data_IF_079200256541
#
_entry.id   IF_079200256541
#
_cell.length_a   1.000
_cell.length_b   1.000
_cell.length_c   1.000
_cell.angle_alpha   90.00
_cell.angle_beta   90.00
_cell.angle_gamma   90.00
#
_symmetry.space_group_name_H-M   'P 1'
#
loop_
_entity.id
_entity.type
_entity.pdbx_description
1 polymer ?
#
# COMPACT_ATOMS: atom_id res chain seq x y z
N UNK A 1 9.36 -9.28 5.35
CA UNK A 1 9.12 -9.21 3.91
C UNK A 1 9.87 -8.00 3.55
N UNK A 2 10.27 -7.55 2.14
CA UNK A 2 10.87 -6.58 1.83
C UNK A 2 10.09 -5.80 0.63
N UNK A 3 10.13 -4.41 0.87
CA UNK A 3 9.62 -3.54 0.28
C UNK A 3 10.31 -2.87 -0.78
N UNK A 4 10.54 -2.66 -2.29
CA UNK A 4 11.31 -1.74 -2.59
C UNK A 4 10.48 -0.39 -3.63
N UNK A 5 10.95 0.83 -3.28
CA UNK A 5 10.00 1.85 -3.75
C UNK A 5 10.95 2.54 -4.48
N UNK A 6 10.27 3.23 -5.27
CA UNK A 6 11.52 3.54 -6.57
C UNK A 6 10.44 4.76 -7.65
N UNK A 7 10.87 5.91 -8.30
CA UNK A 7 10.52 6.40 -9.39
C UNK A 7 10.67 5.98 -10.70
N UNK A 8 9.76 5.65 -11.62
CA UNK A 8 9.74 5.77 -12.93
C UNK A 8 9.97 6.66 -13.61
N UNK A 9 10.08 7.12 -14.91
CA UNK A 9 10.22 7.73 -15.31
C UNK A 9 8.32 7.25 -16.28
N UNK A 10 7.61 8.97 -16.44
CA UNK A 10 6.08 8.44 -17.30
C UNK A 10 6.03 9.39 -18.00
N UNK A 11 4.84 9.67 -19.07
CA UNK A 11 4.59 10.49 -20.14
C UNK A 11 4.33 11.89 -19.32
N UNK A 12 3.97 12.03 -18.15
CA UNK A 12 3.57 13.14 -17.38
C UNK A 12 4.57 13.63 -16.78
N UNK A 13 6.13 12.90 -16.58
CA UNK A 13 7.17 12.93 -15.36
C UNK A 13 7.29 12.09 -15.01
N UNK A 14 6.76 11.89 -13.47
CA UNK A 14 7.33 10.47 -12.54
C UNK A 14 6.03 10.09 -11.89
N UNK A 15 6.37 9.22 -12.03
CA UNK A 15 5.06 7.81 -10.90
C UNK A 15 6.04 6.85 -9.93
N UNK A 16 5.42 7.14 -9.08
CA UNK A 16 6.06 6.34 -7.71
C UNK A 16 6.00 4.46 -7.70
N UNK A 17 6.89 3.77 -7.99
CA UNK A 17 6.45 2.62 -7.83
C UNK A 17 6.91 1.34 -6.95
N UNK A 18 6.09 0.60 -6.61
CA UNK A 18 6.97 -0.21 -5.29
C UNK A 18 6.86 -1.70 -6.06
N UNK A 19 7.84 -2.69 -5.49
CA UNK A 19 8.28 -3.91 -5.93
C UNK A 19 8.16 -4.40 -4.52
N UNK A 20 7.58 -5.98 -4.34
CA UNK A 20 7.33 -6.72 -2.71
C UNK A 20 8.72 -8.01 -3.10
N UNK A 21 9.42 -8.59 -1.90
CA UNK A 21 9.73 -9.45 -2.61
C UNK A 21 8.90 -10.55 -1.92
N UNK A 22 7.60 -10.30 -1.74
CA UNK A 22 6.76 -11.50 -1.70
C UNK A 22 5.61 -11.30 -2.74
N UNK A 23 5.67 -12.23 -3.73
CA UNK A 23 4.15 -12.37 -4.71
C UNK A 23 3.88 -13.57 -4.74
N UNK A 24 2.06 -13.33 -5.11
CA UNK A 24 1.04 -14.53 -5.38
C UNK A 24 1.12 -15.21 -6.71
N UNK A 25 0.61 -16.41 -6.69
CA UNK A 25 0.69 -16.97 -8.28
C UNK A 25 0.43 -15.77 -9.44
N UNK A 26 1.42 -15.86 -10.83
CA UNK A 26 1.47 -14.73 -10.97
C UNK A 26 2.15 -13.53 -11.23
N UNK A 27 3.28 -13.55 -9.80
CA UNK A 27 4.74 -12.52 -9.68
C UNK A 27 3.66 -11.04 -9.38
N UNK A 28 2.91 -11.45 -8.75
CA UNK A 28 1.76 -10.05 -8.44
C UNK A 28 2.10 -9.77 -7.02
N UNK A 29 2.35 -8.98 -6.22
CA UNK A 29 2.42 -8.89 -4.59
C UNK A 29 1.15 -7.60 -4.37
N UNK A 30 0.34 -8.56 -3.64
CA UNK A 30 -0.64 -7.89 -3.32
C UNK A 30 -0.70 -6.25 -2.70
N UNK A 31 0.29 -6.34 -1.58
CA UNK A 31 0.49 -5.34 -0.60
C UNK A 31 1.55 -4.01 -1.64
N UNK A 32 2.25 -4.32 -2.86
CA UNK A 32 2.83 -3.59 -3.71
C UNK A 32 1.64 -2.71 -4.21
N UNK A 33 0.69 -3.72 -4.93
CA UNK A 33 -0.45 -3.31 -5.65
C UNK A 33 -1.22 -2.37 -5.39
N UNK A 34 -1.85 -2.79 -3.85
CA UNK A 34 -2.46 -1.67 -3.05
C UNK A 34 -1.85 -0.17 -2.61
N UNK A 35 -0.32 -0.55 -2.45
CA UNK A 35 -0.05 0.92 -2.47
C UNK A 35 0.16 1.89 -3.69
N UNK A 36 0.69 1.22 -4.62
CA UNK A 36 0.46 1.93 -6.47
C UNK A 36 -0.80 2.09 -6.90
N UNK A 37 -1.84 1.85 -6.59
CA UNK A 37 -3.41 2.05 -6.56
C UNK A 37 -3.55 3.15 -6.29
N UNK A 38 -3.71 4.44 -7.62
CA UNK A 38 -3.68 6.05 -7.60
C UNK A 38 -5.37 6.02 -7.75
N UNK A 39 -5.68 5.10 -7.87
CA UNK A 39 -7.53 5.34 -8.47
C UNK A 39 -7.62 6.06 -9.73
N UNK A 40 -6.57 6.22 -10.86
CA UNK A 40 -6.56 7.02 -12.04
C UNK A 40 -6.40 8.37 -11.26
N UNK A 41 -5.17 8.86 -9.77
CA UNK A 41 -5.55 10.30 -10.14
C UNK A 41 -4.08 10.57 -9.55
N UNK A 42 -3.47 11.39 -9.72
CA UNK A 42 -2.03 11.76 -9.31
C UNK A 42 -1.36 11.09 -7.81
N UNK A 43 0.11 10.98 -8.11
CA UNK A 43 0.30 10.37 -6.96
C UNK A 43 -0.11 11.19 -5.72
N UNK A 44 0.40 12.28 -5.83
CA UNK A 44 0.02 13.17 -4.87
C UNK A 44 -1.40 13.75 -3.69
N UNK A 45 -2.04 13.36 -4.86
CA UNK A 45 -3.66 13.46 -4.88
C UNK A 45 -3.69 12.29 -3.79
N UNK A 46 -3.31 10.95 -3.91
CA UNK A 46 -3.50 10.02 -3.26
C UNK A 46 -3.48 10.05 -1.52
N UNK A 47 -2.67 11.24 -0.97
CA UNK A 47 -2.11 11.13 0.07
C UNK A 47 -3.31 10.82 1.15
N UNK A 48 -4.32 11.89 0.61
CA UNK A 48 -5.14 11.82 1.93
C UNK A 48 -6.20 10.93 2.19
N UNK A 49 -6.18 9.88 0.40
CA UNK A 49 -6.95 8.77 1.36
C UNK A 49 -6.27 7.54 1.53
N UNK A 50 -4.63 8.03 1.55
CA UNK A 50 -3.86 7.16 2.38
C UNK A 50 -4.04 7.30 4.05
N UNK A 51 -4.05 8.78 3.85
CA UNK A 51 -4.16 9.31 5.10
C UNK A 51 -5.48 8.40 6.13
N UNK A 52 -6.78 8.02 5.28
CA UNK A 52 -7.82 8.10 5.58
C UNK A 52 -7.37 6.12 6.27
N UNK A 53 -6.46 5.68 5.18
CA UNK A 53 -6.10 4.04 5.94
C UNK A 53 -5.04 3.79 6.76
N UNK A 54 -4.48 5.08 7.38
CA UNK A 54 -3.48 5.10 8.44
C UNK A 54 -4.48 5.56 9.45
N UNK A 55 -5.61 6.56 9.24
CA UNK A 55 -6.40 6.57 10.47
C UNK A 55 -7.22 5.57 10.74
N UNK A 56 -7.56 4.20 10.35
CA UNK A 56 -8.47 2.97 10.24
C UNK A 56 -7.75 2.36 10.82
N UNK A 57 -6.45 2.20 10.37
CA UNK A 57 -5.38 1.19 11.10
C UNK A 57 -5.33 1.62 12.90
N UNK A 58 -5.36 2.86 12.82
CA UNK A 58 -4.74 3.29 14.38
C UNK A 58 -6.48 2.83 15.77
N UNK A 59 -7.35 3.49 14.59
CA UNK A 59 -8.87 3.12 15.27
C UNK A 59 -8.97 1.25 16.08
N UNK A 60 -8.49 0.55 14.54
CA UNK A 60 -8.71 -0.94 14.68
C UNK A 60 -7.77 -1.33 16.18
N UNK A 61 -6.51 -1.16 16.01
CA UNK A 61 -5.12 -0.97 16.92
C UNK A 61 -5.73 -0.61 18.43
N UNK A 62 -6.29 0.64 18.32
CA UNK A 62 -6.82 1.02 19.56
C UNK A 62 -8.04 0.85 20.01
N UNK A 63 -8.67 -0.40 19.69
CA UNK A 63 -9.86 -1.08 19.79
C UNK A 63 -11.07 -0.24 20.02
N UNK A 64 -11.54 0.88 18.93
CA UNK A 64 -12.31 1.52 18.99
C UNK A 64 -12.86 0.87 18.01
N UNK A 65 -12.59 0.40 16.76
CA UNK A 65 -13.45 -0.55 15.50
C UNK A 65 -12.73 -1.85 15.60
N UNK A 66 -13.21 -2.92 15.07
CA UNK A 66 -12.98 -4.37 15.62
C UNK A 66 -12.85 -4.74 13.97
N UNK A 67 -13.63 -4.59 13.33
CA UNK A 67 -13.20 -4.39 11.55
C UNK A 67 -13.65 -3.27 11.09
N UNK A 68 -12.62 -2.87 10.32
CA UNK A 68 -12.80 -2.21 8.67
C UNK A 68 -12.14 -2.37 7.64
N UNK A 69 -13.08 -2.36 6.22
CA UNK A 69 -12.77 -2.46 4.75
C UNK A 69 -12.36 -1.25 4.07
N UNK A 70 -11.06 -1.26 3.56
CA UNK A 70 -10.63 0.48 3.03
C UNK A 70 -9.94 -0.29 1.58
N UNK A 71 -10.96 0.45 0.55
CA UNK A 71 -10.16 0.18 -1.16
C UNK A 71 -10.17 0.92 -1.83
N UNK A 72 -9.94 0.96 -3.21
CA UNK A 72 -9.70 1.63 -3.61
C UNK A 72 -9.44 1.04 -5.30
N UNK A 73 -10.19 1.34 -5.93
CA UNK A 73 -10.29 1.45 -7.56
C UNK A 73 -10.09 -0.32 -7.99
N UNK A 74 -8.46 -0.97 -8.00
CA UNK A 74 -8.47 -2.26 -8.20
C UNK A 74 -8.47 -3.33 -7.06
N UNK A 75 -7.92 -2.40 -5.94
CA UNK A 75 -7.15 -3.58 -4.47
C UNK A 75 -8.39 -2.69 -3.12
N UNK A 76 -8.01 -3.69 -2.13
CA UNK A 76 -8.58 -3.52 -0.96
C UNK A 76 -8.07 -3.99 0.37
N UNK A 77 -8.08 -3.18 1.37
CA UNK A 77 -7.83 -4.26 2.61
C UNK A 77 -8.36 -4.12 3.47
N UNK A 78 -8.80 -5.55 4.37
CA UNK A 78 -9.15 -5.77 5.67
C UNK A 78 -8.65 -5.34 7.14
N UNK A 79 -9.16 -4.79 7.52
CA UNK A 79 -8.37 -3.94 8.71
C UNK A 79 -9.08 -5.06 10.38
N UNK A 80 -7.92 -5.71 10.71
CA UNK A 80 -8.56 -6.09 11.98
C UNK A 80 -7.15 -6.17 13.02
N UNK A 81 -7.81 -5.72 14.28
CA UNK A 81 -6.85 -5.81 15.60
C UNK A 81 -4.85 -6.27 15.52
N UNK A 82 -5.33 -7.95 14.39
CA UNK A 82 -3.87 -8.34 14.35
C UNK A 82 -3.68 -8.22 12.95
N UNK A 83 -4.53 -8.34 11.89
CA UNK A 83 -4.27 -8.60 10.68
C UNK A 83 -4.68 -7.81 9.73
N UNK A 84 -4.12 -7.88 8.28
CA UNK A 84 -4.93 -7.14 7.29
C UNK A 84 -4.49 -8.28 6.18
N UNK A 85 -6.13 -8.53 5.75
CA UNK A 85 -5.88 -9.12 4.06
C UNK A 85 -6.41 -8.32 3.35
N UNK A 86 -5.12 -8.23 2.32
CA UNK A 86 -4.97 -7.19 1.08
C UNK A 86 -5.64 -8.35 0.03
N UNK A 87 -6.54 -7.51 -0.95
CA UNK A 87 -6.91 -7.85 -1.59
C UNK A 87 -7.62 -7.57 -2.72
N UNK A 88 -7.73 -8.26 -4.45
CA UNK A 88 -8.07 -7.69 -5.57
C UNK A 88 -9.59 -8.07 -5.39
N UNK A 89 -10.13 -6.62 -5.68
CA UNK A 89 -11.36 -6.25 -6.10
C UNK A 89 -12.25 -6.91 -7.24
N UNK A 90 -11.35 -7.83 -8.21
CA UNK A 90 -11.84 -8.32 -9.27
C UNK A 90 -11.36 -10.21 -9.14
N UNK A 91 -10.41 -10.30 -8.17
CA UNK A 91 -10.71 -11.49 -7.43
C UNK A 91 -10.36 -12.08 -6.10
N UNK A 92 -11.38 -12.31 -5.57
CA UNK A 92 -11.76 -12.75 -4.23
C UNK A 92 -10.37 -13.51 -3.59
N UNK A 93 -10.03 -14.69 -4.77
CA UNK A 93 -9.28 -15.74 -4.07
C UNK A 93 -7.49 -15.22 -4.34
N UNK A 94 -7.80 -13.99 -4.65
CA UNK A 94 -6.69 -13.46 -4.61
C UNK A 94 -5.56 -12.37 -3.68
N UNK A 95 -5.29 -13.09 -2.50
CA UNK A 95 -5.00 -12.21 -1.42
C UNK A 95 -3.63 -12.55 -1.00
N UNK A 96 -3.27 -11.36 0.07
CA UNK A 96 -1.89 -11.61 1.16
C UNK A 96 -2.94 -11.18 2.13
N UNK A 97 -1.50 -12.62 3.77
CA UNK A 97 -2.61 -11.64 5.10
C UNK A 97 -1.48 -11.50 5.50
N UNK A 98 -1.36 -10.59 6.35
CA UNK A 98 -0.09 -10.15 6.98
C UNK A 98 -0.22 -9.26 8.29
N UNK A 99 0.68 -8.81 9.28
CA UNK A 99 0.54 -8.34 10.64
C UNK A 99 0.03 -7.27 10.13
N UNK A 100 -0.50 -6.38 11.22
CA UNK A 100 -1.21 -4.75 11.11
C UNK A 100 -0.01 -3.83 11.55
N UNK A 101 0.99 -4.21 11.95
CA UNK A 101 1.87 -3.67 12.64
C UNK A 101 2.75 -3.43 11.05
N UNK A 102 3.27 -4.68 10.10
CA UNK A 102 4.11 -4.69 8.93
C UNK A 102 3.28 -3.70 7.87
N UNK A 103 1.98 -3.94 8.15
CA UNK A 103 1.45 -2.88 7.27
C UNK A 103 1.14 -1.76 7.31
N UNK A 104 0.95 -1.84 8.62
CA UNK A 104 1.54 0.04 9.00
C UNK A 104 2.84 0.61 8.68
N UNK A 105 3.81 -0.17 8.94
CA UNK A 105 4.88 0.23 8.74
C UNK A 105 4.85 0.56 7.03
N UNK A 106 4.61 -0.28 6.10
CA UNK A 106 4.19 0.05 4.83
C UNK A 106 3.65 1.06 4.13
N UNK A 107 2.43 1.21 5.05
CA UNK A 107 2.05 2.19 3.98
C UNK A 107 2.05 3.41 4.92
N UNK A 108 2.87 3.77 5.97
CA UNK A 108 3.47 5.38 6.48
C UNK A 108 4.87 5.47 5.55
N UNK A 109 5.58 4.51 5.62
CA UNK A 109 7.02 4.43 4.55
C UNK A 109 6.55 4.79 3.11
N UNK A 110 5.35 4.42 2.75
CA UNK A 110 4.95 4.96 1.32
C UNK A 110 4.60 6.22 1.06
N UNK A 111 4.01 6.54 2.19
CA UNK A 111 3.45 8.04 1.90
C UNK A 111 4.46 8.94 2.47
N UNK A 112 5.65 8.76 3.28
CA UNK A 112 6.27 9.65 3.35
C UNK A 112 7.09 9.43 2.08
N UNK A 113 7.75 8.37 1.29
CA UNK A 113 8.07 8.41 0.00
C UNK A 113 7.92 8.68 -0.96
N UNK A 114 6.27 8.95 -1.84
CA UNK A 114 5.36 9.30 -2.41
C UNK A 114 5.46 11.31 -2.40
N UNK A 115 5.74 11.88 -0.99
CA UNK A 115 5.82 13.09 -0.55
C UNK A 115 7.09 13.40 -0.82
N UNK A 116 8.35 12.67 -0.86
CA UNK A 116 9.59 12.81 -1.41
C UNK A 116 9.60 13.45 -3.06
N UNK A 117 10.73 14.65 -3.29
CA UNK A 117 11.43 14.63 -4.20
C UNK A 117 11.29 14.19 -5.24
N UNK A 118 10.67 13.87 -6.32
CA UNK A 118 10.98 12.21 -7.46
C UNK A 118 12.72 12.21 -8.03
N UNK A 119 12.94 11.70 -8.00
CA UNK A 119 14.75 10.92 -8.73
C UNK A 119 14.67 10.02 -8.73
N UNK A 120 15.14 9.70 -10.52
CA UNK A 120 15.48 8.37 -10.96
C UNK A 120 16.06 7.76 -10.31
N UNK A 121 17.38 8.04 -9.97
CA UNK A 121 18.95 7.66 -9.42
C UNK A 121 17.87 7.00 -8.28
N UNK A 122 18.46 5.77 -7.75
CA UNK A 122 18.00 5.43 -6.87
C UNK A 122 16.33 4.77 -5.77
N UNK A 123 16.97 4.39 -4.43
CA UNK A 123 14.83 4.15 -4.11
C UNK A 123 15.41 3.39 -2.92
N UNK A 124 14.09 3.45 -2.32
CA UNK A 124 13.85 3.16 -0.44
C UNK A 124 13.68 1.74 -0.40
N UNK A 125 14.28 0.85 0.22
CA UNK A 125 14.11 -0.85 0.81
C UNK A 125 13.53 -0.23 1.78
N UNK A 126 12.61 -1.07 2.35
CA UNK A 126 11.49 -1.21 3.83
C UNK A 126 11.12 -2.70 3.99
N UNK A 127 12.21 -3.06 5.39
CA UNK A 127 11.47 -4.12 6.10
C UNK A 127 10.35 -4.17 7.00
N UNK A 128 9.58 -5.37 6.62
CA UNK A 128 7.75 -5.02 7.07
C UNK A 128 7.82 -6.74 7.44
#
# INVERSE_FOLDING_TARGET
>A
MKLYFFWEASVDGFSPSCNSSFVNEGDVGPLACLLTDDGGQRSLDTVPWLGVGAGRIKAVKGGEIDFVGWSRDAWGAELTRNQVKVYSLYDESYFEVMDINSFEVALLAWIDFIQMKPELEGGCEVEI
#
